data_IF_094062884855
#
_entry.id   IF_094062884855
#
_cell.length_a   1.000
_cell.length_b   1.000
_cell.length_c   1.000
_cell.angle_alpha   90.00
_cell.angle_beta   90.00
_cell.angle_gamma   90.00
#
_symmetry.space_group_name_H-M   'P 1'
#
loop_
_entity.id
_entity.type
_entity.pdbx_description
1 polymer ?
#
# COMPACT_ATOMS: atom_id res chain seq x y z
N UNK A 1 -0.64 20.39 19.99
CA UNK A 1 0.31 20.76 18.83
C UNK A 1 1.74 20.21 18.76
N UNK A 2 2.09 18.88 18.62
CA UNK A 2 2.88 18.23 18.86
C UNK A 2 4.18 18.83 17.85
N UNK A 3 5.89 19.35 18.24
CA UNK A 3 6.51 19.83 17.60
C UNK A 3 7.59 19.22 17.17
N UNK A 4 7.13 18.56 15.46
CA UNK A 4 7.95 17.32 15.48
C UNK A 4 9.80 18.56 14.82
N UNK A 5 10.28 18.02 16.06
CA UNK A 5 11.81 18.24 15.62
C UNK A 5 12.49 17.31 14.43
N UNK A 6 12.95 17.76 13.54
CA UNK A 6 13.98 16.69 12.27
C UNK A 6 15.26 16.24 12.67
N UNK A 7 14.91 15.22 13.69
CA UNK A 7 16.29 14.65 14.25
C UNK A 7 16.58 13.35 13.10
N UNK A 8 17.76 13.33 12.87
CA UNK A 8 18.56 12.47 12.05
C UNK A 8 19.49 11.34 12.77
N UNK A 9 18.37 10.28 12.00
CA UNK A 9 19.61 8.99 12.40
C UNK A 9 20.60 8.22 11.71
N UNK A 10 20.37 9.03 10.15
CA UNK A 10 21.11 8.58 9.06
C UNK A 10 21.80 9.55 7.99
N UNK A 11 22.93 9.67 7.89
CA UNK A 11 23.45 11.39 7.45
C UNK A 11 23.58 11.26 5.79
N UNK A 12 24.21 12.09 5.14
CA UNK A 12 23.46 11.63 3.38
C UNK A 12 24.35 11.13 2.48
N UNK A 13 25.60 10.53 3.81
CA UNK A 13 26.59 9.52 3.18
C UNK A 13 25.91 7.99 2.79
N UNK A 14 25.04 7.90 4.10
CA UNK A 14 23.98 6.76 4.10
C UNK A 14 24.64 5.90 5.11
N UNK A 15 25.31 6.92 6.05
CA UNK A 15 25.87 5.88 7.37
C UNK A 15 25.01 6.28 8.96
N UNK A 16 25.45 5.41 9.65
CA UNK A 16 24.23 5.34 10.93
C UNK A 16 24.44 7.00 11.88
N UNK A 17 24.02 7.40 12.60
CA UNK A 17 24.38 8.70 13.16
C UNK A 17 24.00 8.26 14.84
N UNK A 18 24.61 7.89 15.87
CA UNK A 18 24.17 7.24 16.78
C UNK A 18 23.71 9.00 17.66
N UNK A 19 22.45 8.78 17.20
CA UNK A 19 21.55 9.85 18.46
C UNK A 19 20.33 9.24 18.79
N UNK A 20 20.69 9.35 20.45
CA UNK A 20 19.13 8.52 21.27
C UNK A 20 18.50 9.57 21.05
N UNK A 21 18.03 10.97 20.84
CA UNK A 21 17.06 11.26 20.76
C UNK A 21 16.08 10.88 19.54
N UNK A 22 16.73 10.75 18.45
CA UNK A 22 16.13 10.40 17.06
C UNK A 22 15.64 8.77 16.83
N UNK A 23 14.79 8.72 17.95
CA UNK A 23 14.17 7.34 18.05
C UNK A 23 13.02 7.83 18.41
N UNK A 24 12.05 6.62 17.34
CA UNK A 24 10.81 6.90 17.15
C UNK A 24 10.09 6.31 18.45
N UNK A 25 8.68 7.10 18.95
CA UNK A 25 7.71 6.66 19.64
C UNK A 25 6.50 7.28 19.29
N UNK A 26 5.71 5.80 19.73
CA UNK A 26 4.12 5.80 18.65
C UNK A 26 3.68 5.33 20.04
N UNK A 27 2.36 6.14 20.08
CA UNK A 27 1.46 6.02 21.50
C UNK A 27 0.30 5.24 20.72
N UNK A 28 0.12 3.65 21.11
CA UNK A 28 -0.96 2.71 20.33
C UNK A 28 -2.35 3.13 20.44
N UNK A 29 -2.16 4.33 21.07
CA UNK A 29 -3.66 4.75 21.29
C UNK A 29 -3.70 5.88 19.76
N UNK A 30 -2.81 6.31 19.02
CA UNK A 30 -3.21 7.13 18.16
C UNK A 30 -3.66 6.40 17.00
N UNK A 31 -3.32 4.98 17.05
CA UNK A 31 -3.72 4.09 15.77
C UNK A 31 -4.82 3.59 15.83
N UNK A 32 -5.94 3.64 16.90
CA UNK A 32 -7.21 3.38 17.12
C UNK A 32 -8.00 4.51 16.76
N UNK A 33 -9.61 3.86 16.85
CA UNK A 33 -10.52 4.50 16.67
C UNK A 33 -11.51 4.82 18.06
N UNK A 34 -11.14 6.33 18.63
CA UNK A 34 -12.07 6.03 20.31
C UNK A 34 -12.81 4.95 20.92
N UNK A 35 -13.79 4.09 19.83
CA UNK A 35 -14.31 2.98 20.51
C UNK A 35 -13.40 1.60 20.36
N UNK A 36 -12.06 1.80 20.20
CA UNK A 36 -11.68 0.58 20.24
C UNK A 36 -10.28 1.43 21.34
N UNK A 37 -10.55 2.67 21.61
CA UNK A 37 -10.08 3.04 23.05
C UNK A 37 -10.54 2.74 23.92
N UNK A 38 -11.44 2.73 24.37
CA UNK A 38 -13.05 2.50 25.00
C UNK A 38 -12.68 0.92 25.58
N UNK A 39 -12.46 0.33 24.93
CA UNK A 39 -12.31 -1.47 24.93
C UNK A 39 -11.26 -1.77 25.73
N UNK A 40 -9.92 -1.07 25.28
CA UNK A 40 -8.67 -1.56 26.08
C UNK A 40 -7.58 -0.39 26.72
N UNK A 41 -8.09 -0.35 28.14
CA UNK A 41 -6.83 -0.11 28.99
C UNK A 41 -5.75 0.13 29.03
N UNK A 42 -5.37 -0.96 28.10
CA UNK A 42 -3.66 -0.73 27.97
C UNK A 42 -3.15 0.05 26.55
N UNK A 43 -3.96 0.80 26.05
CA UNK A 43 -3.75 1.34 25.47
C UNK A 43 -3.00 2.73 25.11
N UNK A 44 -2.51 3.22 26.46
CA UNK A 44 -1.31 3.76 27.16
C UNK A 44 0.01 3.75 26.68
N UNK A 45 0.02 2.34 26.22
CA UNK A 45 1.88 1.62 25.98
C UNK A 45 1.83 2.55 24.80
N UNK A 46 3.46 2.95 25.27
CA UNK A 46 4.25 3.42 24.09
C UNK A 46 5.04 2.08 23.63
N UNK A 47 5.48 2.50 22.32
CA UNK A 47 6.26 1.83 21.31
C UNK A 47 7.40 2.36 21.19
N UNK A 48 8.51 2.38 21.56
CA UNK A 48 9.96 2.79 21.12
C UNK A 48 10.77 2.03 20.57
N UNK A 49 10.88 2.63 19.61
CA UNK A 49 12.49 2.12 18.16
C UNK A 49 13.40 2.94 18.81
N UNK A 50 14.03 2.50 19.03
CA UNK A 50 15.81 3.14 18.81
C UNK A 50 16.10 3.79 17.81
N UNK A 51 16.97 4.70 17.43
CA UNK A 51 17.14 4.89 16.40
C UNK A 51 18.68 4.09 15.32
N UNK A 52 19.16 2.58 16.02
CA UNK A 52 19.80 1.87 15.59
C UNK A 52 19.13 0.94 14.92
N UNK A 53 18.07 1.05 15.54
CA UNK A 53 16.82 -0.40 14.66
C UNK A 53 16.18 0.34 13.61
N UNK A 54 15.73 1.69 13.83
CA UNK A 54 15.36 2.30 12.65
C UNK A 54 16.29 2.14 11.74
N UNK A 55 17.63 2.21 11.71
CA UNK A 55 18.84 2.58 10.55
C UNK A 55 18.83 0.62 10.00
N UNK A 56 18.50 -0.07 10.85
CA UNK A 56 18.86 -1.58 10.78
C UNK A 56 17.74 -1.86 9.61
N UNK A 57 16.23 -1.28 10.02
CA UNK A 57 14.91 -1.28 9.06
C UNK A 57 15.09 -0.76 7.43
N UNK A 58 15.38 0.08 7.79
CA UNK A 58 15.94 0.77 6.73
C UNK A 58 16.96 0.29 5.23
N UNK A 59 18.39 -0.44 6.07
CA UNK A 59 19.29 -1.01 5.15
C UNK A 59 18.83 -2.82 4.68
N UNK A 60 18.15 -2.77 5.92
CA UNK A 60 16.97 -4.30 5.16
C UNK A 60 16.15 -4.04 3.98
N UNK A 61 15.17 -2.73 4.25
CA UNK A 61 14.80 -2.55 3.24
C UNK A 61 15.23 -2.23 1.55
N UNK A 62 16.40 -1.68 2.06
CA UNK A 62 17.15 -0.95 0.51
C UNK A 62 17.78 -1.95 0.17
N UNK A 63 18.18 -3.21 0.71
CA UNK A 63 18.76 -4.73 0.69
C UNK A 63 17.97 -5.45 -0.43
N UNK A 64 16.42 -5.39 -0.02
CA UNK A 64 15.45 -5.58 -0.87
C UNK A 64 15.22 -5.43 -1.84
N UNK A 65 14.91 -4.31 -2.09
CA UNK A 65 14.74 -3.42 -3.15
C UNK A 65 15.89 -3.33 -4.31
N UNK A 66 17.24 -3.29 -3.56
CA UNK A 66 18.61 -3.71 -4.83
C UNK A 66 18.36 -5.00 -5.59
N UNK A 67 18.02 -5.89 -4.29
CA UNK A 67 17.72 -7.40 -4.99
C UNK A 67 16.69 -7.66 -6.23
N UNK A 68 15.19 -7.35 -5.88
CA UNK A 68 14.39 -6.71 -6.81
C UNK A 68 14.97 -5.84 -8.39
N UNK A 69 15.25 -4.75 -7.78
CA UNK A 69 16.14 -4.08 -8.92
C UNK A 69 17.00 -5.33 -10.14
N UNK A 70 18.21 -5.49 -9.52
CA UNK A 70 18.78 -6.66 -9.82
C UNK A 70 18.15 -8.04 -10.65
N UNK A 71 16.68 -7.81 -10.39
CA UNK A 71 15.99 -9.53 -10.88
C UNK A 71 16.63 -10.53 -9.68
N UNK A 72 17.00 -10.35 -8.87
CA UNK A 72 17.50 -11.24 -7.82
C UNK A 72 16.13 -11.47 -6.43
N UNK A 73 15.45 -10.58 -7.19
CA UNK A 73 14.43 -11.66 -6.24
C UNK A 73 13.76 -12.46 -7.20
N UNK A 74 13.16 -13.96 -5.94
CA UNK A 74 12.86 -14.78 -6.24
C UNK A 74 11.76 -14.96 -7.36
N UNK A 75 11.70 -14.74 -8.78
CA UNK A 75 10.84 -15.35 -9.20
C UNK A 75 10.56 -16.62 -9.21
N UNK A 76 9.94 -17.24 -8.59
CA UNK A 76 9.54 -18.86 -8.32
C UNK A 76 9.07 -19.33 -10.31
N UNK A 77 10.36 -19.67 -10.57
CA UNK A 77 10.15 -19.80 -11.57
C UNK A 77 9.00 -21.37 -12.12
N UNK A 78 7.87 -20.76 -12.35
CA UNK A 78 6.79 -21.73 -12.60
C UNK A 78 7.41 -22.52 -13.46
N UNK A 79 7.76 -24.19 -13.17
CA UNK A 79 8.05 -24.90 -13.94
C UNK A 79 6.93 -24.89 -15.02
N UNK A 80 7.72 -24.77 -16.12
CA UNK A 80 6.80 -24.78 -17.36
C UNK A 80 5.46 -25.49 -18.09
N UNK A 81 5.76 -26.67 -16.87
CA UNK A 81 4.86 -27.97 -16.77
C UNK A 81 3.44 -27.47 -15.41
N UNK A 82 3.89 -26.62 -14.78
CA UNK A 82 3.00 -26.38 -13.86
C UNK A 82 1.82 -25.45 -14.24
N UNK A 83 0.89 -25.86 -15.38
CA UNK A 83 -0.03 -25.51 -16.29
C UNK A 83 -1.19 -26.02 -15.01
N UNK A 84 -1.85 -24.60 -14.49
CA UNK A 84 -3.01 -25.04 -13.36
C UNK A 84 -4.30 -25.28 -14.49
N UNK A 85 -4.69 -26.75 -13.73
CA UNK A 85 -5.59 -27.98 -14.46
C UNK A 85 -6.85 -26.85 -14.38
N UNK A 86 -7.13 -27.33 -15.62
CA UNK A 86 -8.62 -27.66 -16.22
C UNK A 86 -9.71 -27.96 -15.38
N UNK A 87 -10.57 -26.42 -15.12
CA UNK A 87 -11.50 -27.48 -14.03
C UNK A 87 -12.66 -28.49 -14.63
N UNK A 88 -13.23 -29.12 -14.75
CA UNK A 88 -14.12 -30.13 -15.53
C UNK A 88 -15.62 -29.13 -15.17
N UNK A 89 -15.81 -28.40 -14.06
CA UNK A 89 -17.55 -27.87 -14.19
C UNK A 89 -16.70 -26.87 -13.26
N UNK A 90 -17.22 -25.44 -13.72
CA UNK A 90 -16.98 -24.09 -12.53
C UNK A 90 -18.64 -24.39 -11.69
N UNK A 91 -18.65 -24.66 -10.34
CA UNK A 91 -19.66 -24.64 -9.37
C UNK A 91 -20.85 -23.52 -10.22
N UNK A 92 -22.27 -23.33 -9.64
CA UNK A 92 -23.10 -22.79 -10.55
C UNK A 92 -22.98 -21.24 -9.28
N UNK A 93 -22.86 -20.37 -9.84
CA UNK A 93 -22.67 -18.90 -8.84
C UNK A 93 -23.94 -18.91 -8.02
N UNK A 94 -23.70 -19.53 -6.51
CA UNK A 94 -24.50 -19.13 -5.83
C UNK A 94 -24.44 -17.75 -5.09
N UNK A 95 -25.16 -16.69 -5.53
CA UNK A 95 -25.62 -15.24 -4.77
C UNK A 95 -26.43 -15.54 -3.67
N UNK A 96 -25.51 -15.59 -2.96
CA UNK A 96 -26.65 -15.33 -1.15
C UNK A 96 -27.06 -14.33 -1.59
N UNK A 97 -28.65 -14.19 -0.87
CA UNK A 97 -29.79 -13.30 -1.33
C UNK A 97 -28.77 -11.44 -1.22
N UNK A 98 -27.99 -11.73 0.41
CA UNK A 98 -27.39 -10.53 0.58
C UNK A 98 -26.25 -10.02 -0.21
N UNK A 99 -26.11 -10.47 -0.79
CA UNK A 99 -24.73 -10.21 -1.89
C UNK A 99 -25.49 -10.36 -3.28
N UNK A 100 -26.62 -10.21 -3.76
CA UNK A 100 -27.31 -9.87 -5.08
C UNK A 100 -27.35 -8.74 -5.67
N UNK A 101 -27.41 -7.60 -4.18
CA UNK A 101 -27.71 -6.31 -4.06
C UNK A 101 -26.66 -5.48 -4.18
N UNK A 102 -25.30 -5.95 -3.66
CA UNK A 102 -23.98 -5.80 -3.71
C UNK A 102 -23.36 -5.96 -5.08
N UNK A 103 -23.94 -6.77 -6.18
CA UNK A 103 -23.66 -7.31 -7.28
C UNK A 103 -24.20 -6.24 -8.23
N UNK A 104 -25.78 -6.08 -8.41
CA UNK A 104 -26.34 -5.30 -8.81
C UNK A 104 -25.64 -3.67 -8.69
N UNK A 105 -25.31 -3.48 -8.04
CA UNK A 105 -24.78 -2.10 -7.67
C UNK A 105 -23.20 -2.24 -8.48
N UNK A 106 -22.72 -3.10 -8.36
CA UNK A 106 -21.20 -2.97 -8.96
C UNK A 106 -21.30 -2.79 -10.27
N UNK A 107 -22.04 -4.12 -11.04
CA UNK A 107 -22.93 -3.94 -12.28
C UNK A 107 -23.52 -2.78 -12.98
N UNK A 108 -23.52 -2.18 -12.22
CA UNK A 108 -24.22 -0.31 -12.30
C UNK A 108 -23.13 0.27 -12.35
N UNK A 109 -22.40 0.55 -11.43
CA UNK A 109 -20.99 1.11 -11.42
C UNK A 109 -20.16 0.97 -12.66
N UNK A 110 -20.05 -0.39 -13.01
CA UNK A 110 -19.22 -1.24 -14.33
C UNK A 110 -19.44 -0.13 -15.05
N UNK A 111 -21.09 -0.43 -15.77
CA UNK A 111 -21.79 -0.04 -16.72
C UNK A 111 -21.65 1.77 -17.03
N UNK A 112 -21.64 2.69 -15.88
CA UNK A 112 -21.53 3.77 -16.07
C UNK A 112 -20.29 4.27 -16.53
N UNK A 113 -19.19 3.59 -16.21
CA UNK A 113 -17.58 3.94 -16.17
C UNK A 113 -17.64 3.44 -17.54
N UNK A 114 -17.84 2.33 -18.46
CA UNK A 114 -17.66 2.12 -19.13
C UNK A 114 -17.96 2.94 -20.86
N UNK A 115 -19.45 3.33 -20.32
CA UNK A 115 -19.57 4.35 -20.86
C UNK A 115 -19.06 5.90 -20.79
N UNK A 116 -18.60 6.15 -19.56
CA UNK A 116 -17.41 7.56 -19.52
C UNK A 116 -16.44 7.18 -19.75
N UNK A 117 -15.21 5.92 -20.28
CA UNK A 117 -14.37 5.57 -20.73
C UNK A 117 -14.37 5.73 -22.02
N UNK A 118 -15.39 5.25 -22.76
CA UNK A 118 -15.70 5.28 -24.18
C UNK A 118 -15.90 6.73 -24.74
N UNK A 119 -15.81 7.72 -24.47
CA UNK A 119 -15.83 8.99 -24.82
C UNK A 119 -14.61 9.91 -25.45
N UNK A 120 -13.99 9.79 -26.62
CA UNK A 120 -13.02 10.06 -27.41
C UNK A 120 -12.82 11.60 -27.33
N UNK A 121 -11.19 11.79 -26.53
CA UNK A 121 -10.68 13.06 -25.91
C UNK A 121 -11.27 14.14 -27.56
N UNK A 122 -11.63 14.81 -27.12
CA UNK A 122 -12.42 15.84 -28.18
C UNK A 122 -11.18 16.72 -28.04
N UNK A 123 -9.28 16.88 -28.26
CA UNK A 123 -9.28 17.79 -28.08
C UNK A 123 -9.66 18.80 -28.85
N UNK A 124 -10.55 19.97 -28.37
CA UNK A 124 -10.84 21.56 -29.07
C UNK A 124 -9.37 21.81 -29.47
N UNK A 125 -9.39 21.58 -31.39
CA UNK A 125 -8.08 22.00 -32.00
C UNK A 125 -8.64 23.05 -32.37
N UNK A 126 -8.34 24.46 -31.79
CA UNK A 126 -8.29 25.84 -32.41
C UNK A 126 -6.78 26.08 -32.99
N UNK A 127 -7.01 25.68 -34.09
CA UNK A 127 -5.35 25.93 -35.26
C UNK A 127 -6.39 27.24 -36.03
N UNK A 128 -5.79 28.80 -35.65
CA UNK A 128 -6.35 29.48 -36.43
C UNK A 128 -4.54 30.53 -36.51
N UNK A 129 -3.90 29.73 -37.72
CA UNK A 129 -2.52 30.21 -37.87
C UNK A 129 -3.26 31.62 -39.14
N UNK A 130 -2.49 32.79 -39.29
CA UNK A 130 -2.26 32.67 -40.27
C UNK A 130 -1.11 34.62 -39.93
N UNK A 131 0.06 34.61 -40.27
CA UNK A 131 0.95 35.56 -40.72
C UNK A 131 1.24 36.90 -40.03
#
# INVERSE_FOLDING_TARGET
MQTVTDQLFRDDDGNFVPNPEASLRLQLGDFGTEAFAEKFSDLAQTIHIPSEILFKFLERSEAKVKKVKHGQGLARTTKPWARKRRRASTPPEQLLADHEEGFAQAEKRAAKKAMRDDCPYMASSSEAGTE
#
